data_IF_188606796029
#
_entry.id   IF_188606796029
#
_cell.length_a   1.000
_cell.length_b   1.000
_cell.length_c   1.000
_cell.angle_alpha   90.00
_cell.angle_beta   90.00
_cell.angle_gamma   90.00
#
_symmetry.space_group_name_H-M   'P 1'
#
loop_
_entity.id
_entity.type
_entity.pdbx_description
1 polymer ?
#
# COMPACT_ATOMS: atom_id res chain seq x y z
N UNK A 1 9.71 10.92 -14.92
CA UNK A 1 10.12 12.10 -14.40
C UNK A 1 8.60 13.50 -14.05
N UNK A 2 7.86 13.49 -15.20
CA UNK A 2 6.76 14.08 -15.24
C UNK A 2 5.74 13.94 -13.57
N UNK A 3 5.55 12.58 -13.68
CA UNK A 3 4.59 12.28 -12.46
C UNK A 3 5.20 12.95 -11.26
N UNK A 4 6.71 12.56 -10.86
CA UNK A 4 7.13 12.84 -9.93
C UNK A 4 7.04 14.46 -9.63
N UNK A 5 7.26 15.44 -10.54
CA UNK A 5 6.73 16.91 -10.46
C UNK A 5 5.47 16.84 -10.34
N UNK A 6 4.48 16.49 -10.66
CA UNK A 6 3.05 16.71 -10.61
C UNK A 6 2.67 16.46 -9.35
N UNK A 7 3.43 15.01 -8.66
CA UNK A 7 3.04 14.56 -7.08
C UNK A 7 3.71 15.75 -5.99
N UNK A 8 5.04 16.17 -6.54
CA UNK A 8 5.39 17.15 -5.63
C UNK A 8 4.25 18.27 -5.79
N UNK A 9 4.43 18.70 -6.52
CA UNK A 9 3.21 19.78 -6.87
C UNK A 9 1.54 19.59 -6.22
N UNK A 10 1.18 18.26 -6.11
CA UNK A 10 -0.56 17.78 -5.56
C UNK A 10 0.45 18.01 -3.68
N UNK A 11 1.25 17.17 -3.27
CA UNK A 11 1.58 17.30 -2.13
C UNK A 11 1.91 18.15 -1.55
N UNK A 12 2.28 19.43 -1.83
CA UNK A 12 2.43 20.99 -1.63
C UNK A 12 0.96 21.62 -1.49
N UNK A 13 0.62 21.17 -2.91
CA UNK A 13 -0.75 22.00 -2.63
C UNK A 13 -1.96 21.66 -1.70
N UNK A 14 -1.90 20.32 -1.37
CA UNK A 14 -2.79 19.48 -0.65
C UNK A 14 -2.30 19.56 0.68
N UNK A 15 -1.01 19.50 0.94
CA UNK A 15 -0.69 20.16 2.70
C UNK A 15 -1.03 21.47 2.68
N UNK A 16 -0.50 22.97 1.66
CA UNK A 16 -1.43 23.95 1.96
C UNK A 16 -2.59 24.47 1.91
N UNK A 17 -3.57 23.48 1.91
CA UNK A 17 -5.10 23.62 2.14
C UNK A 17 -5.52 22.73 3.56
N UNK A 18 -4.35 22.39 4.12
CA UNK A 18 -4.72 21.61 5.40
C UNK A 18 -5.38 20.32 5.13
N UNK A 19 -5.43 19.73 4.25
CA UNK A 19 -6.25 18.06 3.72
C UNK A 19 -5.91 17.30 4.75
N UNK A 20 -4.47 17.56 5.45
CA UNK A 20 -4.27 16.35 6.66
C UNK A 20 -5.32 16.56 7.67
N UNK A 21 -5.51 18.27 8.09
CA UNK A 21 -6.63 18.21 9.40
C UNK A 21 -7.67 18.19 9.32
N UNK A 22 -8.28 18.20 8.15
CA UNK A 22 -9.31 18.26 7.25
C UNK A 22 -9.74 16.27 7.26
N UNK A 23 -8.72 15.61 7.05
CA UNK A 23 -8.87 13.89 7.04
C UNK A 23 -8.83 13.86 8.40
N UNK A 24 -8.10 14.21 9.61
CA UNK A 24 -8.39 13.67 10.93
C UNK A 24 -9.44 14.00 11.00
N UNK A 25 -9.70 15.51 11.52
CA UNK A 25 -11.34 15.53 11.58
C UNK A 25 -12.51 15.08 11.15
N UNK A 26 -12.24 14.38 9.98
CA UNK A 26 -13.52 13.72 8.71
C UNK A 26 -13.32 11.82 9.71
N UNK A 27 -11.70 11.46 9.60
CA UNK A 27 -12.26 9.86 10.32
C UNK A 27 -11.72 9.95 11.62
N UNK A 28 -11.52 10.77 12.43
CA UNK A 28 -11.35 10.81 14.12
C UNK A 28 -12.67 11.32 14.64
N UNK A 29 -12.82 12.49 14.66
CA UNK A 29 -14.45 13.65 14.72
C UNK A 29 -15.68 12.76 14.33
N UNK A 30 -15.58 12.47 13.14
CA UNK A 30 -16.84 12.48 12.35
C UNK A 30 -17.25 10.66 12.44
N UNK A 31 -16.39 10.31 12.45
CA UNK A 31 -16.28 8.62 11.76
C UNK A 31 -16.31 7.62 12.67
N UNK A 32 -15.25 8.40 13.99
CA UNK A 32 -15.16 8.24 15.47
C UNK A 32 -14.11 6.61 15.15
N UNK A 33 -13.00 7.08 14.22
CA UNK A 33 -12.05 5.67 13.73
C UNK A 33 -11.03 5.73 14.47
N UNK A 34 -10.70 4.86 15.34
CA UNK A 34 -9.29 4.66 16.03
C UNK A 34 -8.23 4.81 14.63
N UNK A 35 -6.87 5.20 15.12
CA UNK A 35 -5.64 5.14 13.95
C UNK A 35 -5.60 4.07 13.49
N UNK A 36 -5.69 2.54 14.01
CA UNK A 36 -6.02 1.09 13.36
C UNK A 36 -7.46 1.45 12.39
N UNK A 37 -8.19 1.68 12.64
CA UNK A 37 -9.00 1.88 11.41
C UNK A 37 -8.87 2.55 10.43
N UNK A 38 -8.16 3.48 10.59
CA UNK A 38 -7.66 4.39 9.16
C UNK A 38 -6.48 3.75 8.45
N UNK A 39 -5.45 2.95 9.27
CA UNK A 39 -4.60 2.60 8.96
C UNK A 39 -5.00 1.01 8.37
N UNK A 40 -6.09 0.48 8.54
CA UNK A 40 -6.76 -0.74 7.72
C UNK A 40 -7.62 -0.35 6.58
N UNK A 41 -8.08 0.88 6.53
CA UNK A 41 -8.92 1.14 5.18
C UNK A 41 -7.90 1.86 4.32
N UNK A 42 -6.70 2.29 4.32
CA UNK A 42 -5.69 2.69 4.01
C UNK A 42 -5.04 1.86 2.84
N UNK A 43 -4.71 0.23 3.99
CA UNK A 43 -4.37 -1.06 3.30
C UNK A 43 -5.24 -1.60 1.83
N UNK A 44 -6.79 -1.36 2.57
CA UNK A 44 -7.83 -1.66 1.24
C UNK A 44 -8.08 -0.57 0.34
N UNK A 45 -7.72 1.14 0.54
CA UNK A 45 -7.26 1.45 -0.61
C UNK A 45 -5.81 1.07 -1.21
N UNK A 46 -5.05 0.45 -1.24
CA UNK A 46 -4.23 -0.21 -2.01
C UNK A 46 -4.50 -1.25 -2.60
N UNK A 47 -4.87 -2.06 -2.21
CA UNK A 47 -5.36 -3.12 -2.90
C UNK A 47 -6.55 -3.03 -4.13
N UNK A 48 -7.54 -2.09 -3.69
CA UNK A 48 -8.40 -1.54 -4.76
C UNK A 48 -7.63 -0.51 -6.00
N UNK A 49 -6.63 0.17 -5.76
CA UNK A 49 -5.60 0.91 -6.10
C UNK A 49 -4.73 0.40 -7.60
N UNK A 50 -3.98 -0.54 -6.54
CA UNK A 50 -3.04 -1.37 -6.67
C UNK A 50 -3.34 -2.59 -7.80
N UNK A 51 -4.45 -2.77 -8.01
CA UNK A 51 -5.15 -3.60 -8.96
C UNK A 51 -5.26 -2.92 -10.38
N UNK A 52 -5.08 -1.22 -10.88
CA UNK A 52 -5.42 -0.74 -11.66
C UNK A 52 -4.20 0.06 -12.44
N UNK A 53 -3.53 0.22 -11.12
CA UNK A 53 -2.09 1.02 -11.37
C UNK A 53 -0.72 0.45 -10.86
N UNK A 54 -0.13 1.06 -11.59
CA UNK A 54 1.92 0.33 -11.16
C UNK A 54 2.13 0.87 -9.94
N UNK A 55 3.03 0.39 -9.19
CA UNK A 55 2.96 0.21 -7.71
C UNK A 55 3.67 1.76 -7.91
N UNK A 56 4.60 2.29 -8.98
CA UNK A 56 5.59 3.03 -8.77
C UNK A 56 4.19 4.51 -8.66
N UNK A 57 3.38 4.34 -9.78
CA UNK A 57 2.37 5.27 -9.93
C UNK A 57 1.50 5.70 -8.46
N UNK A 58 1.48 4.70 -8.30
CA UNK A 58 0.61 4.70 -6.68
C UNK A 58 0.96 5.41 -6.08
N UNK A 59 2.88 5.01 -5.45
CA UNK A 59 3.13 5.62 -4.36
C UNK A 59 3.19 7.00 -4.78
N UNK A 60 3.45 7.45 -5.58
CA UNK A 60 3.45 8.79 -5.90
C UNK A 60 2.08 10.08 -6.04
N UNK A 61 0.89 8.85 -6.32
CA UNK A 61 -0.17 9.40 -6.04
C UNK A 61 -0.40 9.12 -4.17
N UNK A 62 -0.46 8.39 -3.70
CA UNK A 62 -0.59 8.39 -1.95
C UNK A 62 0.15 9.21 -1.33
N UNK A 63 1.61 8.91 -1.08
CA UNK A 63 2.66 9.40 -0.75
C UNK A 63 2.51 10.48 0.17
N UNK A 64 2.59 11.51 -0.49
CA UNK A 64 1.81 13.19 -0.14
C UNK A 64 0.42 13.28 0.49
N UNK A 65 -0.07 12.28 0.50
CA UNK A 65 -1.02 12.36 1.09
C UNK A 65 -1.40 11.36 2.85
N UNK A 66 -0.71 10.10 2.20
CA UNK A 66 -0.66 9.13 3.70
C UNK A 66 0.44 9.49 4.14
N UNK A 67 1.53 9.85 4.06
CA UNK A 67 2.97 9.85 4.54
C UNK A 67 2.28 10.90 5.84
N UNK A 68 2.19 12.61 5.40
CA UNK A 68 1.78 13.21 6.58
C UNK A 68 0.89 12.65 7.41
N UNK A 69 0.21 12.20 6.93
CA UNK A 69 -1.21 11.52 7.80
C UNK A 69 -0.80 10.44 8.84
N UNK A 70 -0.02 9.38 8.02
CA UNK A 70 0.53 8.70 9.20
C UNK A 70 1.34 8.78 10.54
N UNK A 71 2.36 10.03 10.06
CA UNK A 71 3.45 10.67 11.08
C UNK A 71 2.27 11.26 12.05
N UNK A 72 1.18 12.10 11.92
CA UNK A 72 0.18 12.63 12.20
C UNK A 72 -0.47 11.86 13.05
N UNK A 73 -0.58 11.11 12.94
CA UNK A 73 -1.45 9.27 13.69
C UNK A 73 -0.32 9.08 14.62
N UNK A 74 0.84 9.18 14.76
CA UNK A 74 1.72 8.64 15.59
C UNK A 74 2.21 7.06 15.07
N UNK A 75 2.09 6.68 13.87
CA UNK A 75 2.74 5.67 13.37
C UNK A 75 4.16 6.03 12.34
N UNK A 76 5.04 4.68 12.63
CA UNK A 76 7.02 4.93 12.58
C UNK A 76 6.46 4.96 10.66
N UNK A 77 6.90 5.48 10.02
CA UNK A 77 7.00 5.62 8.56
C UNK A 77 7.55 4.87 7.97
N UNK A 78 8.40 3.72 8.45
CA UNK A 78 9.71 3.08 7.70
C UNK A 78 8.09 1.84 7.50
N UNK A 79 7.91 1.34 9.08
CA UNK A 79 6.64 0.74 9.28
C UNK A 79 5.28 0.33 8.15
N UNK A 80 5.29 2.11 8.03
CA UNK A 80 3.96 1.95 7.03
C UNK A 80 4.59 1.91 5.61
N UNK A 81 6.21 2.31 5.61
CA UNK A 81 6.47 2.09 4.00
C UNK A 81 6.58 0.16 3.80
N UNK A 82 6.60 -0.02 4.62
CA UNK A 82 7.18 -2.18 4.52
C UNK A 82 5.38 -2.47 4.11
N UNK A 83 4.62 -1.73 5.07
CA UNK A 83 2.93 -2.32 4.60
C UNK A 83 2.64 -2.36 3.80
N UNK A 84 3.13 -0.81 3.01
CA UNK A 84 2.71 -0.08 2.08
C UNK A 84 3.48 -1.45 0.55
N UNK A 85 4.39 -1.92 0.44
CA UNK A 85 5.32 -2.64 -0.47
C UNK A 85 4.74 -4.01 -0.14
N UNK A 86 4.04 -4.81 0.92
CA UNK A 86 3.90 -5.92 1.17
C UNK A 86 2.34 -5.98 0.02
N UNK A 87 1.54 -4.73 0.63
CA UNK A 87 0.16 -4.69 0.16
C UNK A 87 0.49 -4.65 -1.23
N UNK A 88 1.27 -3.39 -2.06
CA UNK A 88 1.38 -3.34 -3.06
C UNK A 88 1.80 -5.27 -4.22
N UNK A 89 2.63 -5.98 -3.64
CA UNK A 89 2.49 -7.05 -4.09
C UNK A 89 1.58 -7.40 -4.33
N UNK A 90 0.67 -8.24 -3.19
CA UNK A 90 -0.82 -8.37 -2.96
C UNK A 90 -1.77 -7.76 -4.26
N UNK A 91 -1.67 -6.76 -4.31
CA UNK A 91 -2.55 -5.81 -5.47
C UNK A 91 -2.03 -6.79 -6.74
N UNK A 92 -0.93 -6.20 -7.02
CA UNK A 92 -0.48 -6.99 -8.35
C UNK A 92 -0.18 -8.24 -8.33
N UNK A 93 -0.63 -9.29 -7.99
CA UNK A 93 -1.00 -10.94 -7.82
C UNK A 93 -2.79 -11.11 -7.79
N UNK A 94 -3.63 -9.99 -7.76
CA UNK A 94 -5.23 -9.92 -7.40
C UNK A 94 -5.90 -9.59 -8.57
N UNK A 95 -6.66 -10.78 -9.34
CA UNK A 95 -7.34 -9.99 -9.78
C UNK A 95 -8.16 -8.58 -9.80
N UNK A 96 -8.40 -7.65 -11.21
CA UNK A 96 -8.83 -7.91 -12.41
C UNK A 96 -7.46 -7.98 -13.35
N UNK A 97 -6.67 -7.29 -13.07
CA UNK A 97 -5.69 -6.71 -13.74
C UNK A 97 -4.44 -7.42 -13.73
N UNK A 98 -3.98 -7.96 -12.38
CA UNK A 98 -2.55 -8.69 -11.68
C UNK A 98 -1.80 -8.76 -12.58
N UNK A 99 -1.01 -7.43 -13.13
CA UNK A 99 -0.02 -7.81 -14.38
C UNK A 99 0.95 -8.65 -14.26
N UNK A 100 0.86 -9.25 -12.84
CA UNK A 100 2.35 -10.58 -12.66
C UNK A 100 1.46 -11.84 -13.68
N UNK A 101 0.03 -11.95 -13.60
CA UNK A 101 -0.94 -13.51 -13.61
C UNK A 101 -0.59 -12.93 -15.65
N UNK A 102 -0.69 -11.72 -16.07
CA UNK A 102 -1.11 -11.18 -17.55
C UNK A 102 0.68 -11.64 -18.26
N UNK A 103 1.42 -11.02 -17.14
CA UNK A 103 2.58 -11.65 -18.03
C UNK A 103 3.29 -13.29 -17.63
N UNK A 104 2.67 -13.83 -16.63
CA UNK A 104 2.74 -15.43 -16.91
C UNK A 104 2.13 -15.93 -18.10
N UNK A 105 0.65 -15.52 -17.77
CA UNK A 105 -0.36 -16.06 -19.44
C UNK A 105 0.11 -15.85 -20.62
N UNK A 106 1.07 -14.58 -20.65
CA UNK A 106 1.99 -14.39 -22.00
C UNK A 106 2.96 -15.53 -22.39
N UNK A 107 3.56 -15.72 -21.12
CA UNK A 107 4.85 -16.86 -21.48
C UNK A 107 3.81 -18.67 -20.91
N UNK A 108 2.97 -18.61 -20.65
CA UNK A 108 2.00 -20.24 -20.78
C UNK A 108 1.96 -20.52 -21.76
N UNK A 109 1.92 -21.78 -22.03
CA UNK A 109 1.08 -22.99 -23.01
C UNK A 109 -0.30 -22.23 -23.17
N UNK A 110 -0.62 -22.53 -24.31
CA UNK A 110 -2.03 -22.54 -25.15
C UNK A 110 -2.92 -23.12 -24.26
N UNK A 111 -2.54 -24.57 -23.65
CA UNK A 111 -3.53 -25.35 -22.60
C UNK A 111 -4.04 -24.25 -21.09
N UNK A 112 -2.95 -23.73 -20.79
CA UNK A 112 -3.05 -23.10 -19.46
C UNK A 112 -4.31 -21.75 -20.13
N UNK A 113 -5.31 -21.73 -19.11
CA UNK A 113 -6.00 -20.82 -18.99
C UNK A 113 -5.85 -19.73 -18.31
N UNK A 114 -6.15 -18.24 -18.30
CA UNK A 114 -6.33 -17.22 -17.23
C UNK A 114 -6.94 -17.88 -15.90
N UNK A 115 -8.34 -18.46 -15.58
CA UNK A 115 -8.39 -19.36 -14.70
C UNK A 115 -7.26 -20.11 -13.93
N UNK A 116 -6.88 -20.33 -14.81
CA UNK A 116 -5.73 -21.75 -14.15
C UNK A 116 -4.99 -20.82 -13.39
N UNK A 117 -4.17 -19.90 -13.89
CA UNK A 117 -3.34 -18.95 -13.29
C UNK A 117 -3.64 -18.19 -11.99
N UNK A 118 -5.10 -17.69 -12.14
CA UNK A 118 -5.46 -16.82 -11.40
C UNK A 118 -5.82 -17.85 -9.92
N UNK A 119 -6.42 -19.19 -10.49
CA UNK A 119 -6.72 -20.03 -9.13
C UNK A 119 -5.07 -20.56 -8.50
N UNK A 120 -4.38 -20.82 -9.14
CA UNK A 120 -2.89 -20.97 -8.40
C UNK A 120 -2.58 -20.05 -7.40
N UNK A 121 -2.64 -19.02 -7.54
CA UNK A 121 -2.04 -17.49 -6.71
C UNK A 121 -2.96 -17.20 -5.41
N UNK A 122 -4.00 -17.61 -5.68
CA UNK A 122 -5.08 -17.63 -3.98
C UNK A 122 -4.36 -18.01 -2.87
N UNK A 123 -3.41 -19.31 -2.82
CA UNK A 123 -2.71 -19.74 -1.65
C UNK A 123 -1.68 -18.84 -1.58
N UNK A 124 -0.89 -17.60 -2.65
CA UNK A 124 0.55 -17.41 -2.46
C UNK A 124 -0.96 -15.99 -2.02
N UNK A 125 -1.22 -15.10 -2.22
CA UNK A 125 -2.16 -13.85 -1.95
C UNK A 125 -2.78 -14.29 -0.26
N UNK A 126 -3.09 -15.58 0.25
CA UNK A 126 -3.18 -15.77 1.40
C UNK A 126 -2.08 -15.42 2.13
N UNK A 127 -1.03 -16.04 2.03
CA UNK A 127 0.48 -16.37 2.85
C UNK A 127 0.59 -14.60 2.93
N UNK A 128 1.01 -13.98 1.72
CA UNK A 128 1.16 -12.48 1.78
C UNK A 128 0.30 -12.05 2.88
N UNK A 129 -0.98 -12.35 2.53
CA UNK A 129 -1.95 -11.52 3.80
C UNK A 129 -2.02 -11.68 5.11
N UNK A 130 -1.17 -12.76 5.40
CA UNK A 130 -1.02 -13.60 6.54
C UNK A 130 0.08 -12.81 7.02
N UNK A 131 1.21 -12.83 6.19
CA UNK A 131 2.74 -12.25 6.43
C UNK A 131 2.22 -10.22 6.61
N UNK A 132 1.19 -9.30 5.79
CA UNK A 132 0.43 -8.59 6.26
C UNK A 132 -0.14 -8.32 7.35
N UNK A 133 -0.55 -9.43 8.25
CA UNK A 133 -1.25 -9.22 9.61
C UNK A 133 -0.03 -9.36 10.40
N UNK A 134 1.18 -10.34 10.13
CA UNK A 134 2.01 -10.15 11.24
C UNK A 134 2.68 -9.23 11.48
N UNK A 135 3.52 -8.48 10.32
CA UNK A 135 3.62 -7.08 10.26
C UNK A 135 3.21 -6.17 10.79
N UNK A 136 1.77 -6.00 10.69
CA UNK A 136 1.06 -5.27 11.17
C UNK A 136 0.60 -5.75 12.93
N UNK A 137 1.12 -6.59 13.31
CA UNK A 137 0.58 -6.74 14.90
C UNK A 137 2.37 -6.72 15.41
N UNK A 138 2.95 -7.17 14.75
CA UNK A 138 4.44 -7.20 15.75
C UNK A 138 5.39 -5.82 14.08
N UNK A 139 5.45 -5.03 14.03
CA UNK A 139 6.02 -3.48 13.95
C UNK A 139 7.79 -3.97 14.06
N UNK A 140 8.22 -4.45 15.18
CA UNK A 140 9.47 -4.98 15.23
C UNK A 140 9.91 -5.59 13.91
N UNK A 141 9.18 -6.50 13.20
CA UNK A 141 9.87 -7.46 12.15
C UNK A 141 10.15 -6.77 11.04
N UNK A 142 9.58 -5.04 10.80
CA UNK A 142 9.71 -4.38 9.92
C UNK A 142 11.30 -3.76 10.34
N UNK A 143 11.27 -2.82 11.49
CA UNK A 143 11.90 -1.76 11.92
C UNK A 143 13.28 -2.05 12.82
N UNK A 144 13.39 -3.50 13.14
CA UNK A 144 14.58 -3.96 13.67
C UNK A 144 16.06 -3.88 12.95
N UNK A 145 15.84 -3.71 11.85
CA UNK A 145 17.37 -4.03 11.00
C UNK A 145 17.78 -2.36 10.42
N UNK A 146 16.58 -1.81 10.38
CA UNK A 146 16.39 -0.22 10.10
C UNK A 146 17.38 0.26 11.68
N UNK A 147 16.76 0.00 12.70
CA UNK A 147 17.55 0.26 13.99
C UNK A 147 18.39 0.07 14.32
N UNK A 148 18.81 -1.15 13.91
CA UNK A 148 19.95 -1.50 14.13
C UNK A 148 21.18 -1.40 13.16
N UNK A 149 20.90 -0.93 12.15
CA UNK A 149 22.05 -0.35 11.19
C UNK A 149 22.02 1.18 11.65
N UNK A 150 21.07 2.35 11.53
CA UNK A 150 21.19 3.15 12.35
C UNK A 150 21.51 3.58 13.66
N UNK A 151 21.53 2.84 14.19
CA UNK A 151 22.66 2.61 15.40
C UNK A 151 24.41 3.03 15.62
N UNK A 152 24.45 3.07 14.64
CA UNK A 152 26.14 3.31 14.31
C UNK A 152 26.40 4.64 13.69
#
# INVERSE_FOLDING_TARGET
MWIILAALCFGAVFDGIGAVKAIESLFIERWNLSPWGVLIMMQISYIFMGMFLDDTAMLVIVAPLYVPLIIALGFDPIWYGVLYTITCQIAYMTPPFGYNLFLMRAMAPKEISLVDIYRSIIPFVIVMCIGLALVMIFPEIATWLPEYINKR
#
